data_IF_099558075032
#
_entry.id   IF_099558075032
#
_cell.length_a   1.000
_cell.length_b   1.000
_cell.length_c   1.000
_cell.angle_alpha   90.00
_cell.angle_beta   90.00
_cell.angle_gamma   90.00
#
_symmetry.space_group_name_H-M   'P 1'
#
loop_
_entity.id
_entity.type
_entity.pdbx_description
1 polymer ?
#
# COMPACT_ATOMS: atom_id res chain seq x y z
N UNK A 1 -38.48 -15.81 -16.59
CA UNK A 1 -37.15 -14.54 -16.57
C UNK A 1 -36.42 -15.15 -15.51
N UNK A 2 -35.05 -15.55 -15.86
CA UNK A 2 -33.92 -15.54 -14.97
C UNK A 2 -33.79 -14.29 -13.88
N UNK A 3 -33.25 -15.19 -12.72
CA UNK A 3 -33.19 -13.98 -11.63
C UNK A 3 -31.85 -13.49 -11.80
N UNK A 4 -31.51 -12.17 -11.76
CA UNK A 4 -30.42 -11.98 -12.40
C UNK A 4 -29.46 -11.96 -11.32
N UNK A 5 -28.28 -12.84 -10.83
CA UNK A 5 -27.80 -12.83 -9.70
C UNK A 5 -26.60 -11.51 -9.75
N UNK A 6 -26.36 -11.45 -8.94
CA UNK A 6 -24.94 -10.36 -8.48
C UNK A 6 -23.75 -10.82 -7.93
N UNK A 7 -22.37 -10.66 -7.71
CA UNK A 7 -21.56 -11.08 -6.58
C UNK A 7 -21.51 -10.01 -5.44
N UNK A 8 -21.65 -10.37 -4.58
CA UNK A 8 -21.70 -9.64 -3.16
C UNK A 8 -20.24 -9.10 -2.67
N UNK A 9 -19.37 -10.59 -2.37
CA UNK A 9 -18.59 -10.82 -1.71
C UNK A 9 -17.42 -12.23 -2.45
N UNK A 10 -16.30 -11.98 -2.19
CA UNK A 10 -15.77 -13.33 -2.86
C UNK A 10 -14.68 -13.70 -1.49
N UNK A 11 -14.96 -14.93 -1.03
CA UNK A 11 -14.39 -15.13 0.54
C UNK A 11 -13.92 -16.66 0.86
N UNK A 12 -13.36 -16.89 1.63
CA UNK A 12 -12.79 -18.18 2.20
C UNK A 12 -14.33 -19.35 2.58
N UNK A 13 -14.33 -20.21 1.98
CA UNK A 13 -15.32 -21.31 1.87
C UNK A 13 -16.47 -21.22 3.60
N UNK A 14 -15.57 -20.80 4.69
CA UNK A 14 -16.52 -21.08 5.74
C UNK A 14 -16.64 -19.64 5.93
N UNK A 15 -15.89 -18.31 6.02
CA UNK A 15 -16.56 -17.25 5.69
C UNK A 15 -17.86 -17.01 5.03
N UNK A 16 -17.60 -17.77 3.51
CA UNK A 16 -18.99 -17.33 2.78
C UNK A 16 -20.00 -18.06 3.17
N UNK A 17 -19.80 -19.75 4.11
CA UNK A 17 -21.21 -19.76 4.90
C UNK A 17 -21.90 -19.20 5.62
N UNK A 18 -20.80 -18.44 6.66
CA UNK A 18 -21.26 -17.79 7.65
C UNK A 18 -22.40 -16.18 6.75
N UNK A 19 -21.21 -15.29 6.18
CA UNK A 19 -22.15 -14.91 5.64
C UNK A 19 -23.30 -14.79 5.08
N UNK A 20 -23.57 -16.34 4.49
CA UNK A 20 -24.66 -16.71 3.46
C UNK A 20 -25.73 -16.58 4.66
N UNK A 21 -25.39 -17.37 5.71
CA UNK A 21 -26.21 -17.67 6.86
C UNK A 21 -26.77 -16.59 7.52
N UNK A 22 -26.05 -15.64 7.71
CA UNK A 22 -26.36 -14.11 8.72
C UNK A 22 -27.05 -13.21 6.94
N UNK A 23 -27.08 -13.77 5.89
CA UNK A 23 -27.77 -12.77 5.11
C UNK A 23 -29.12 -13.80 5.02
N UNK A 24 -29.30 -14.87 4.38
CA UNK A 24 -31.06 -15.97 4.63
C UNK A 24 -31.34 -15.37 6.13
N UNK A 25 -30.74 -15.21 7.53
CA UNK A 25 -31.52 -15.14 8.47
C UNK A 25 -31.70 -13.68 8.33
N UNK A 26 -31.27 -12.78 7.54
CA UNK A 26 -32.41 -10.96 7.35
C UNK A 26 -33.00 -11.03 6.31
N UNK A 27 -33.45 -12.10 5.86
CA UNK A 27 -34.38 -12.59 4.35
C UNK A 27 -33.52 -12.20 2.86
N UNK A 28 -32.38 -12.12 2.65
CA UNK A 28 -31.58 -12.28 1.46
C UNK A 28 -31.10 -13.55 1.05
N UNK A 29 -31.73 -14.22 -0.06
CA UNK A 29 -31.51 -15.30 -0.73
C UNK A 29 -30.00 -15.65 -1.14
N UNK A 30 -29.69 -16.15 -0.81
CA UNK A 30 -27.88 -16.11 -1.36
C UNK A 30 -27.75 -17.78 -1.58
N UNK A 31 -26.36 -17.60 -3.05
CA UNK A 31 -26.18 -18.73 -3.35
C UNK A 31 -24.37 -18.80 -3.57
N UNK A 32 -23.82 -19.80 -2.90
CA UNK A 32 -22.31 -19.78 -2.80
C UNK A 32 -21.95 -20.35 -4.67
N UNK A 33 -20.90 -19.82 -4.74
CA UNK A 33 -20.45 -19.88 -5.92
C UNK A 33 -18.42 -20.41 -6.09
N UNK A 34 -18.02 -21.90 -6.95
CA UNK A 34 -16.68 -21.53 -6.90
C UNK A 34 -16.31 -22.75 -5.57
N UNK A 35 -17.21 -23.77 -5.29
CA UNK A 35 -17.38 -24.31 -3.87
C UNK A 35 -16.36 -25.48 -4.53
N UNK A 36 -15.40 -26.07 -3.84
CA UNK A 36 -14.98 -27.22 -3.93
C UNK A 36 -15.36 -28.32 -3.54
N UNK A 37 -16.39 -28.85 -3.46
CA UNK A 37 -17.31 -30.22 -2.81
C UNK A 37 -16.88 -31.26 -2.34
N UNK A 38 -15.56 -31.80 -2.74
CA UNK A 38 -14.53 -32.70 -2.19
C UNK A 38 -13.24 -31.98 -1.27
N UNK A 39 -13.20 -31.54 -1.54
CA UNK A 39 -11.95 -30.33 -0.26
C UNK A 39 -12.30 -28.79 -0.10
N UNK A 40 -13.68 -28.67 0.59
CA UNK A 40 -14.65 -27.23 0.96
C UNK A 40 -13.55 -26.59 1.86
N UNK A 41 -12.47 -26.87 2.49
CA UNK A 41 -11.19 -26.21 3.26
C UNK A 41 -10.26 -25.76 1.94
N UNK A 42 -9.73 -25.84 1.10
CA UNK A 42 -8.99 -25.60 0.29
C UNK A 42 -9.93 -24.24 -0.67
N UNK A 43 -10.97 -24.06 -1.10
CA UNK A 43 -11.51 -22.77 -1.64
C UNK A 43 -11.20 -21.50 -1.22
N UNK A 44 -10.30 -20.61 -1.43
CA UNK A 44 -9.91 -19.09 -1.01
C UNK A 44 -10.69 -18.19 -2.13
N UNK A 45 -11.53 -18.46 -2.76
CA UNK A 45 -12.11 -17.34 -3.56
C UNK A 45 -13.88 -18.29 -3.64
N UNK A 46 -14.37 -18.44 -3.02
CA UNK A 46 -15.99 -18.89 -3.22
C UNK A 46 -16.85 -16.96 -3.46
N UNK A 47 -17.40 -17.42 -4.12
CA UNK A 47 -18.36 -16.24 -4.71
C UNK A 47 -19.30 -16.17 -4.19
N UNK A 48 -20.11 -15.36 -3.14
CA UNK A 48 -21.61 -14.74 -2.40
C UNK A 48 -22.81 -14.25 -3.88
N UNK A 49 -23.44 -14.97 -3.97
CA UNK A 49 -24.36 -14.25 -4.98
C UNK A 49 -25.65 -14.61 -4.42
N UNK A 50 -26.54 -13.10 -5.32
CA UNK A 50 -27.66 -12.75 -4.35
C UNK A 50 -28.39 -11.64 -5.69
N UNK A 51 -29.95 -12.09 -5.71
CA UNK A 51 -30.51 -11.51 -6.84
C UNK A 51 -30.30 -9.83 -6.62
N UNK A 52 -30.62 -9.18 -7.93
CA UNK A 52 -29.52 -7.59 -8.10
C UNK A 52 -30.88 -7.08 -7.57
N UNK A 53 -32.53 -7.63 -6.65
CA UNK A 53 -33.62 -6.92 -6.32
C UNK A 53 -33.19 -6.91 -5.22
N UNK A 54 -32.35 -7.57 -4.60
CA UNK A 54 -31.97 -7.53 -2.98
C UNK A 54 -30.70 -6.60 -2.53
N UNK A 55 -30.42 -6.18 -3.51
CA UNK A 55 -28.37 -6.10 -3.76
C UNK A 55 -28.25 -5.04 -2.58
N UNK A 56 -29.15 -3.45 -2.32
CA UNK A 56 -29.40 -2.42 -1.66
C UNK A 56 -29.56 -2.86 0.08
N UNK A 57 -30.19 -4.22 0.13
CA UNK A 57 -31.09 -4.74 1.80
C UNK A 57 -29.28 -5.63 2.14
N UNK A 58 -28.86 -6.19 0.95
CA UNK A 58 -27.96 -7.26 1.33
C UNK A 58 -26.19 -6.43 1.54
N UNK A 59 -26.27 -5.33 1.06
CA UNK A 59 -25.00 -4.25 0.98
C UNK A 59 -24.97 -3.50 2.28
N UNK A 60 -26.74 -3.03 2.90
CA UNK A 60 -26.70 -2.12 3.88
C UNK A 60 -26.49 -3.45 5.09
N UNK A 61 -26.69 -5.03 5.14
CA UNK A 61 -26.55 -5.84 6.31
C UNK A 61 -25.18 -6.42 6.03
N UNK A 62 -24.06 -5.95 5.24
CA UNK A 62 -22.89 -6.05 4.84
C UNK A 62 -21.86 -4.93 5.51
N UNK A 63 -22.51 -4.18 5.28
CA UNK A 63 -22.01 -2.80 6.14
C UNK A 63 -21.96 -3.29 7.80
N UNK A 64 -23.13 -3.63 8.30
CA UNK A 64 -23.67 -3.86 9.68
C UNK A 64 -22.78 -4.53 9.95
N UNK A 65 -22.55 -5.75 9.58
CA UNK A 65 -21.52 -6.74 9.94
C UNK A 65 -20.08 -6.39 10.02
N UNK A 66 -19.87 -5.60 8.92
CA UNK A 66 -18.34 -5.21 9.10
C UNK A 66 -18.45 -4.21 10.38
N UNK A 67 -17.60 -5.00 11.37
CA UNK A 67 -17.55 -4.24 12.57
C UNK A 67 -16.30 -3.15 12.94
N UNK A 68 -16.01 -1.96 13.00
CA UNK A 68 -14.95 -1.01 13.34
C UNK A 68 -13.83 -1.70 13.73
N UNK A 69 -12.73 -2.54 13.82
CA UNK A 69 -12.04 -2.94 14.21
C UNK A 69 -11.44 -2.03 15.65
N UNK A 70 -10.74 -2.46 16.51
CA UNK A 70 -9.96 -0.71 17.76
C UNK A 70 -8.95 0.17 16.69
N UNK A 71 -9.17 1.32 16.49
CA UNK A 71 -8.39 2.01 15.54
C UNK A 71 -7.21 2.12 15.23
N UNK A 72 -6.49 2.00 13.99
CA UNK A 72 -5.50 2.05 13.65
C UNK A 72 -4.57 3.45 14.47
N UNK A 73 -3.74 2.66 14.44
CA UNK A 73 -2.76 4.44 15.56
C UNK A 73 -1.96 4.90 14.12
N UNK A 74 -1.09 5.75 14.64
CA UNK A 74 -0.54 6.86 13.47
C UNK A 74 0.81 5.79 13.43
N UNK A 75 1.50 5.68 11.73
CA UNK A 75 2.97 5.00 11.77
C UNK A 75 4.12 5.56 12.92
N UNK A 76 4.36 4.65 14.05
CA UNK A 76 5.33 5.27 15.14
C UNK A 76 6.63 4.78 14.57
N UNK A 77 6.94 4.59 13.48
CA UNK A 77 7.95 3.40 12.78
C UNK A 77 8.03 3.82 10.89
N UNK A 78 8.71 4.44 10.95
CA UNK A 78 9.07 4.33 9.52
C UNK A 78 10.63 3.54 8.71
N UNK A 79 9.89 2.79 7.53
CA UNK A 79 11.07 2.19 7.09
C UNK A 79 11.31 2.41 6.20
N UNK A 80 12.62 3.20 5.68
CA UNK A 80 13.06 4.12 3.95
C UNK A 80 13.90 2.98 3.61
N UNK A 81 13.87 2.05 2.45
CA UNK A 81 14.93 1.70 1.72
C UNK A 81 15.71 2.91 0.90
N UNK A 82 16.85 2.82 0.67
CA UNK A 82 17.43 4.01 0.10
C UNK A 82 19.04 3.00 -0.62
N UNK A 83 18.84 3.48 -1.61
CA UNK A 83 20.02 3.17 -2.64
C UNK A 83 20.90 3.76 -3.29
N UNK A 84 20.77 5.51 -2.30
CA UNK A 84 21.88 6.48 -2.68
C UNK A 84 21.44 7.29 -3.79
N UNK A 85 20.68 6.87 -5.00
CA UNK A 85 20.29 7.98 -6.05
C UNK A 85 19.49 8.70 -5.19
N UNK A 86 18.89 10.25 -6.06
CA UNK A 86 18.22 11.15 -5.82
C UNK A 86 17.07 11.07 -5.37
N UNK A 87 16.30 9.87 -5.98
CA UNK A 87 15.21 9.64 -5.87
C UNK A 87 14.57 8.29 -4.42
N UNK A 88 15.96 8.18 -4.33
CA UNK A 88 15.86 7.70 -2.54
C UNK A 88 16.17 8.44 -1.54
N UNK A 89 17.16 9.75 -1.97
CA UNK A 89 17.46 10.64 -1.16
C UNK A 89 15.78 11.27 -1.10
N UNK A 90 15.59 11.76 -2.06
CA UNK A 90 14.26 12.26 -2.02
C UNK A 90 12.98 12.03 -1.22
N UNK A 91 13.00 10.37 -1.25
CA UNK A 91 11.79 9.67 -0.31
C UNK A 91 12.69 9.97 0.82
N UNK A 92 13.85 9.77 1.53
CA UNK A 92 14.29 9.95 2.68
C UNK A 92 14.28 11.30 3.74
N UNK A 93 14.32 12.23 2.65
CA UNK A 93 13.99 13.41 3.54
C UNK A 93 12.61 13.32 3.38
N UNK A 94 11.72 13.70 2.56
CA UNK A 94 10.08 13.04 2.74
C UNK A 94 9.77 12.87 3.99
N UNK A 95 9.91 11.60 4.33
CA UNK A 95 10.15 10.35 5.73
C UNK A 95 10.45 11.12 6.36
N UNK A 96 11.01 11.90 6.58
CA UNK A 96 12.07 12.56 7.75
C UNK A 96 10.87 13.73 8.09
N UNK A 97 10.48 14.62 7.67
CA UNK A 97 9.30 15.32 7.38
C UNK A 97 7.84 14.65 8.33
N UNK A 98 7.69 13.72 7.16
CA UNK A 98 6.40 13.18 8.01
C UNK A 98 6.64 12.60 9.30
N UNK A 99 8.04 11.75 9.14
CA UNK A 99 8.30 11.40 10.92
C UNK A 99 8.36 12.53 12.20
N UNK A 100 8.44 13.94 11.78
CA UNK A 100 8.24 14.81 12.62
C UNK A 100 7.14 15.20 13.06
N UNK A 101 6.31 15.01 11.91
CA UNK A 101 4.77 15.14 11.93
C UNK A 101 4.05 14.32 13.26
N UNK A 102 4.35 12.78 13.34
CA UNK A 102 3.82 11.70 13.65
C UNK A 102 4.50 11.75 14.95
N UNK A 103 5.57 12.37 15.35
CA UNK A 103 7.06 11.71 16.41
C UNK A 103 7.30 10.55 15.77
N UNK A 104 7.25 9.74 14.86
CA UNK A 104 8.29 8.34 14.50
C UNK A 104 9.56 8.06 14.71
N UNK A 105 9.67 7.34 14.66
CA UNK A 105 11.03 6.62 14.45
C UNK A 105 11.29 6.41 12.96
N UNK A 106 11.98 6.79 12.51
CA UNK A 106 13.02 6.52 10.97
C UNK A 106 14.26 5.98 11.04
N UNK A 107 13.69 4.50 10.65
CA UNK A 107 15.20 3.68 10.00
C UNK A 107 14.91 3.40 8.31
N UNK A 108 16.67 3.95 7.81
CA UNK A 108 17.17 3.97 6.77
C UNK A 108 17.87 2.21 6.52
N UNK A 109 17.00 1.77 5.21
CA UNK A 109 17.39 0.30 5.29
C UNK A 109 18.92 0.49 3.94
N UNK A 110 19.44 0.03 3.92
CA UNK A 110 20.45 -0.56 2.53
C UNK A 110 20.55 -1.79 2.57
N UNK A 111 20.14 -2.33 1.63
CA UNK A 111 20.65 -3.77 1.08
C UNK A 111 20.87 -3.52 -0.25
N UNK A 112 22.68 -4.32 -0.05
CA UNK A 112 23.99 -4.24 -0.58
C UNK A 112 23.67 -5.99 -1.08
N UNK A 113 23.81 -6.21 -2.46
CA UNK A 113 24.22 -7.12 -3.01
C UNK A 113 25.69 -7.17 -3.03
N UNK A 114 25.41 -9.24 -3.18
CA UNK A 114 27.08 -9.98 -2.91
C UNK A 114 26.51 -10.16 -4.34
N UNK A 115 27.40 -10.67 -5.12
CA UNK A 115 27.64 -11.30 -6.15
C UNK A 115 27.18 -12.49 -5.87
N UNK A 116 26.32 -13.58 -6.46
CA UNK A 116 26.13 -14.90 -6.38
C UNK A 116 26.82 -15.56 -7.75
N UNK A 117 27.57 -16.15 -7.35
CA UNK A 117 28.69 -17.03 -7.95
C UNK A 117 28.04 -18.46 -8.49
N UNK A 118 27.37 -18.68 -8.86
CA UNK A 118 26.82 -19.96 -9.60
C UNK A 118 27.51 -20.70 -10.29
N UNK A 119 28.21 -21.97 -9.53
CA UNK A 119 29.27 -22.46 -9.96
C UNK A 119 30.82 -21.79 -10.40
N UNK A 120 31.83 -22.02 -9.51
CA UNK A 120 33.20 -21.80 -10.06
C UNK A 120 33.58 -23.50 -10.11
N UNK A 121 34.51 -23.66 -11.30
CA UNK A 121 35.27 -24.92 -11.45
C UNK A 121 36.64 -24.82 -10.60
N UNK A 122 36.64 -26.39 -9.79
CA UNK A 122 37.50 -26.38 -8.77
C UNK A 122 39.14 -25.71 -8.50
N UNK A 123 39.27 -25.61 -10.09
CA UNK A 123 40.75 -24.86 -10.39
C UNK A 123 40.88 -23.84 -9.78
N UNK A 124 40.29 -22.87 -9.89
CA UNK A 124 40.39 -21.34 -10.12
C UNK A 124 39.25 -21.40 -7.99
N UNK A 125 38.89 -21.56 -7.72
CA UNK A 125 38.50 -21.50 -6.71
C UNK A 125 39.25 -20.93 -5.52
N UNK A 126 40.37 -21.02 -5.23
CA UNK A 126 40.99 -20.28 -4.23
C UNK A 126 41.21 -18.85 -4.72
N UNK A 127 41.48 -18.37 -6.02
CA UNK A 127 41.70 -17.13 -6.34
C UNK A 127 40.49 -16.03 -6.60
N UNK A 128 39.67 -17.11 -7.45
CA UNK A 128 38.34 -16.51 -7.09
C UNK A 128 37.70 -16.07 -5.26
N UNK A 129 38.00 -17.10 -5.10
CA UNK A 129 37.22 -16.86 -3.55
C UNK A 129 38.08 -15.81 -2.78
N UNK A 130 39.25 -15.63 -3.16
CA UNK A 130 39.77 -14.59 -2.33
C UNK A 130 39.35 -13.26 -2.95
N UNK A 131 39.47 -13.09 -3.97
CA UNK A 131 38.62 -11.90 -5.03
C UNK A 131 37.79 -11.46 -4.96
N UNK A 132 36.74 -12.14 -4.59
CA UNK A 132 34.92 -12.22 -4.17
C UNK A 132 34.93 -11.60 -2.69
N UNK A 133 35.55 -12.43 -2.03
CA UNK A 133 35.72 -11.72 -0.44
C UNK A 133 36.50 -10.37 -0.46
N UNK A 134 37.80 -10.13 -1.61
CA UNK A 134 38.07 -8.65 -1.40
C UNK A 134 36.86 -7.97 -1.83
N UNK A 135 36.15 -8.14 -3.05
CA UNK A 135 35.42 -7.55 -3.68
C UNK A 135 34.15 -7.18 -2.48
N UNK A 136 33.92 -8.27 -1.50
CA UNK A 136 32.20 -8.15 -0.82
C UNK A 136 32.69 -7.02 0.33
N UNK A 137 34.12 -7.08 1.10
CA UNK A 137 34.54 -5.75 2.46
C UNK A 137 34.39 -4.81 1.05
N UNK A 138 34.78 -4.33 -0.01
CA UNK A 138 35.08 -3.27 -0.65
C UNK A 138 33.56 -2.88 -0.40
N UNK A 139 32.36 -3.69 -1.60
CA UNK A 139 31.11 -3.36 -1.72
C UNK A 139 30.37 -2.67 -0.01
N UNK A 140 30.50 -3.48 0.83
CA UNK A 140 29.94 -3.62 1.78
C UNK A 140 30.60 -2.40 2.91
N UNK A 141 31.69 -2.02 2.65
CA UNK A 141 32.27 -0.62 3.05
C UNK A 141 31.70 0.72 2.26
N UNK A 142 31.66 0.29 0.84
CA UNK A 142 31.44 1.23 0.58
C UNK A 142 29.94 1.92 0.82
N UNK A 143 29.16 1.15 0.92
CA UNK A 143 27.60 0.87 1.13
C UNK A 143 27.79 1.51 2.82
N UNK A 144 28.23 1.24 3.66
CA UNK A 144 28.14 1.29 5.10
C UNK A 144 28.49 3.41 5.05
N UNK A 145 29.60 3.30 4.25
CA UNK A 145 30.02 4.70 4.33
C UNK A 145 28.93 5.70 3.21
N UNK A 146 28.34 5.42 2.70
CA UNK A 146 27.06 6.09 1.90
C UNK A 146 26.06 6.36 2.64
N UNK A 147 25.52 4.99 3.70
CA UNK A 147 24.84 5.04 4.36
C UNK A 147 25.41 6.15 5.74
N UNK A 148 26.50 5.95 6.14
CA UNK A 148 26.53 6.76 7.21
C UNK A 148 26.38 8.28 6.74
N UNK A 149 26.84 8.52 5.36
CA UNK A 149 26.94 10.24 5.19
C UNK A 149 25.79 10.60 4.67
N UNK A 150 24.54 9.75 4.30
CA UNK A 150 23.15 10.02 4.19
C UNK A 150 22.68 10.51 5.73
N UNK A 151 23.06 9.49 6.59
CA UNK A 151 22.32 9.65 7.73
C UNK A 151 22.61 10.34 8.39
N UNK A 152 23.88 11.12 8.33
CA UNK A 152 24.23 12.70 8.80
C UNK A 152 24.27 13.32 8.55
N UNK A 153 23.56 13.65 7.15
CA UNK A 153 23.52 14.61 6.02
C UNK A 153 21.09 14.89 6.59
N UNK A 154 21.17 13.86 6.77
CA UNK A 154 19.50 13.82 6.71
C UNK A 154 19.60 14.08 8.85
N UNK A 155 20.60 14.00 9.69
CA UNK A 155 20.58 14.60 10.87
C UNK A 155 21.03 15.69 10.72
N UNK A 156 21.62 15.93 10.17
CA UNK A 156 21.86 18.01 9.69
C UNK A 156 20.55 18.72 9.96
N UNK A 157 20.04 17.84 8.62
CA UNK A 157 18.99 18.64 8.11
C UNK A 157 17.48 18.45 9.55
N UNK A 158 17.41 17.91 10.41
CA UNK A 158 16.68 17.38 11.28
C UNK A 158 16.98 18.71 12.06
N UNK A 159 17.98 18.50 12.42
CA UNK A 159 18.61 19.79 13.39
C UNK A 159 18.40 21.20 12.86
N UNK A 160 18.97 21.39 11.81
CA UNK A 160 18.57 22.96 10.95
C UNK A 160 17.11 23.39 10.72
N UNK A 161 16.33 22.28 10.59
CA UNK A 161 14.98 22.40 10.82
C UNK A 161 14.14 22.38 11.80
N UNK A 162 14.53 22.35 13.04
CA UNK A 162 14.12 22.21 14.59
C UNK A 162 13.44 20.91 14.47
N UNK A 163 13.38 20.01 14.44
CA UNK A 163 13.19 18.44 14.13
C UNK A 163 13.80 18.22 15.56
N UNK A 164 14.40 18.75 16.48
CA UNK A 164 15.02 17.88 17.98
C UNK A 164 14.16 16.66 18.53
N UNK A 165 15.23 15.93 18.62
CA UNK A 165 14.61 14.49 19.22
C UNK A 165 14.19 13.34 18.27
N UNK A 166 13.75 13.81 16.99
CA UNK A 166 13.75 12.79 16.02
C UNK A 166 14.63 11.54 16.45
N UNK A 167 14.16 10.53 16.12
CA UNK A 167 15.34 9.16 15.99
C UNK A 167 15.19 8.96 14.51
N UNK A 168 16.41 8.81 14.02
CA UNK A 168 16.36 8.57 13.03
C UNK A 168 17.90 7.05 13.28
N UNK A 169 17.56 5.82 12.74
CA UNK A 169 18.47 5.28 12.84
C UNK A 169 18.42 4.29 11.39
N UNK A 170 19.65 3.71 10.82
CA UNK A 170 20.04 3.20 9.51
C UNK A 170 20.13 1.39 10.25
N UNK A 171 20.13 0.20 9.15
CA UNK A 171 20.16 -0.95 8.83
C UNK A 171 21.09 -0.89 7.51
N UNK A 172 22.48 -1.79 7.23
CA UNK A 172 22.80 -2.01 6.70
C UNK A 172 22.40 -3.88 6.45
N UNK A 173 22.09 -4.29 5.20
CA UNK A 173 21.72 -6.08 4.88
C UNK A 173 21.96 -6.18 3.80
N UNK A 174 22.69 -7.58 3.80
CA UNK A 174 22.87 -7.96 2.62
C UNK A 174 22.10 -9.27 1.65
N UNK A 175 22.28 -8.97 0.16
CA UNK A 175 21.16 -9.55 -0.25
C UNK A 175 20.58 -8.90 -1.38
N UNK A 176 19.48 -9.75 -2.30
CA UNK A 176 18.43 -9.11 -3.01
C UNK A 176 17.50 -7.86 -2.24
N UNK A 177 17.80 -6.54 -3.05
CA UNK A 177 16.74 -5.25 -2.27
C UNK A 177 15.70 -5.50 -2.31
N UNK A 178 14.68 -5.96 -3.00
CA UNK A 178 13.34 -6.36 -2.84
C UNK A 178 12.77 -7.78 -1.27
N UNK A 179 13.40 -8.57 -1.83
CA UNK A 179 13.86 -9.70 -0.70
C UNK A 179 14.38 -9.26 1.14
N UNK A 180 15.31 -8.15 0.69
CA UNK A 180 15.53 -7.48 2.32
C UNK A 180 14.78 -6.48 2.74
N UNK A 181 14.28 -5.85 1.68
CA UNK A 181 13.32 -4.72 2.16
C UNK A 181 11.41 -5.77 2.97
N UNK A 182 11.56 -6.51 1.76
CA UNK A 182 10.07 -7.42 2.72
C UNK A 182 10.63 -8.27 3.73
N UNK A 183 11.48 -8.54 4.08
CA UNK A 183 12.45 -9.49 5.35
C UNK A 183 12.21 -7.98 6.56
N UNK A 184 13.06 -7.13 6.31
CA UNK A 184 12.76 -5.88 7.21
C UNK A 184 10.83 -5.67 7.82
N UNK A 185 10.31 -5.38 6.62
CA UNK A 185 9.08 -5.15 7.08
C UNK A 185 8.15 -6.36 8.11
N UNK A 186 8.39 -7.29 7.77
CA UNK A 186 7.83 -8.65 8.63
C UNK A 186 9.07 -8.37 9.36
N UNK A 187 10.38 -8.41 10.11
CA UNK A 187 10.71 -8.26 11.46
C UNK A 187 10.63 -6.90 12.27
N UNK A 188 11.26 -5.87 11.49
CA UNK A 188 11.06 -4.00 11.99
C UNK A 188 9.41 -4.15 12.39
N UNK A 189 8.06 -4.85 11.60
CA UNK A 189 6.50 -4.28 11.35
C UNK A 189 7.09 -2.90 11.54
N UNK A 190 7.20 -1.97 10.52
CA UNK A 190 6.82 -0.46 10.47
C UNK A 190 5.88 -0.23 10.30
N UNK A 191 4.66 0.76 10.82
CA UNK A 191 3.62 0.96 10.40
C UNK A 191 3.19 1.86 8.98
N UNK A 192 4.87 2.01 8.35
CA UNK A 192 4.40 2.86 7.01
C UNK A 192 5.43 2.27 6.65
N UNK A 193 5.93 2.31 5.01
CA UNK A 193 7.11 2.41 4.28
C UNK A 193 7.26 3.12 3.04
N UNK A 194 8.13 3.44 2.77
CA UNK A 194 8.17 4.73 2.46
C UNK A 194 9.40 4.74 1.24
N UNK A 195 9.20 4.50 0.30
CA UNK A 195 10.49 4.24 -1.22
C UNK A 195 10.57 5.15 -2.10
N UNK A 196 11.38 5.80 -2.87
CA UNK A 196 11.30 6.05 -4.55
C UNK A 196 10.22 5.17 -5.11
N UNK A 197 10.15 5.81 -7.03
CA UNK A 197 9.58 4.72 -7.57
C UNK A 197 10.24 3.94 -8.47
N UNK A 198 11.90 4.68 -8.65
CA UNK A 198 13.03 4.59 -9.73
C UNK A 198 14.45 4.46 -8.28
N UNK A 199 15.08 3.57 -8.67
CA UNK A 199 16.52 3.15 -8.33
C UNK A 199 17.68 4.12 -8.90
N UNK A 200 18.96 3.98 -8.38
CA UNK A 200 20.13 4.25 -9.32
C UNK A 200 20.31 3.35 -10.76
N UNK A 201 20.87 4.30 -11.92
CA UNK A 201 20.89 3.32 -12.93
C UNK A 201 19.44 2.91 -13.66
N UNK A 202 18.65 3.79 -13.51
CA UNK A 202 16.92 3.73 -14.29
C UNK A 202 16.88 4.82 -15.32
N UNK A 203 17.11 3.74 -16.58
CA UNK A 203 16.97 4.56 -17.78
C UNK A 203 15.60 4.61 -18.83
N UNK A 204 14.64 3.72 -18.28
CA UNK A 204 13.81 3.44 -18.88
C UNK A 204 12.50 4.24 -19.16
N UNK A 205 11.54 3.94 -19.63
CA UNK A 205 10.04 5.00 -20.06
C UNK A 205 9.41 4.58 -18.74
N UNK A 206 10.10 3.69 -18.22
CA UNK A 206 9.00 2.76 -17.51
C UNK A 206 8.51 3.50 -15.73
N UNK A 207 6.96 3.69 -15.31
CA UNK A 207 6.85 4.55 -14.55
C UNK A 207 7.55 4.29 -13.01
N UNK A 208 7.53 2.79 -12.39
CA UNK A 208 7.82 2.01 -11.25
C UNK A 208 9.17 0.72 -11.59
N UNK A 209 9.87 1.31 -11.05
CA UNK A 209 11.80 0.40 -11.04
C UNK A 209 10.94 -0.81 -10.38
N UNK A 210 12.19 -1.96 -10.76
CA UNK A 210 11.51 -3.52 -10.35
C UNK A 210 11.77 -3.92 -9.15
N UNK A 211 12.49 -3.10 -8.22
CA UNK A 211 12.49 -3.27 -6.65
C UNK A 211 11.06 -2.89 -6.41
N UNK A 212 10.58 -1.55 -6.61
CA UNK A 212 9.62 -1.03 -6.05
C UNK A 212 8.39 -1.76 -6.09
N UNK A 213 8.27 -2.29 -7.97
CA UNK A 213 6.78 -3.02 -8.20
C UNK A 213 6.55 -4.51 -7.62
N UNK A 214 8.12 -4.68 -7.15
CA UNK A 214 8.12 -6.32 -6.50
C UNK A 214 7.58 -5.60 -5.07
N UNK A 215 8.27 -4.83 -4.26
CA UNK A 215 7.89 -4.54 -2.47
C UNK A 215 6.12 -4.10 -2.87
N UNK A 216 5.91 -3.27 -4.01
CA UNK A 216 4.64 -3.03 -3.77
C UNK A 216 3.33 -4.20 -3.96
N UNK A 217 3.75 -5.58 -4.58
CA UNK A 217 3.20 -6.98 -4.31
C UNK A 217 2.62 -7.93 -3.41
N UNK A 218 4.32 -7.50 -2.63
CA UNK A 218 4.55 -8.40 -1.22
C UNK A 218 4.27 -7.68 0.02
N UNK A 219 4.69 -6.36 0.35
CA UNK A 219 4.45 -5.79 1.19
C UNK A 219 3.17 -5.44 2.11
N UNK A 220 3.23 -6.28 3.14
CA UNK A 220 1.48 -6.20 3.88
C UNK A 220 2.05 -5.11 5.25
N UNK A 221 2.31 -3.97 4.49
CA UNK A 221 2.18 -2.33 5.70
C UNK A 221 2.08 -1.39 4.55
N UNK A 222 1.27 -0.58 5.21
CA UNK A 222 1.17 0.75 3.98
C UNK A 222 2.55 1.08 3.59
N UNK A 223 2.25 1.33 1.99
CA UNK A 223 3.81 1.88 1.24
C UNK A 223 3.37 3.06 0.36
N UNK A 224 4.02 3.90 1.14
CA UNK A 224 4.15 5.10 0.01
C UNK A 224 5.17 5.70 -0.68
N UNK A 225 5.01 5.29 -2.12
CA UNK A 225 6.10 5.69 -2.90
C UNK A 225 6.01 6.93 -3.70
N UNK A 226 7.07 7.61 -3.59
CA UNK A 226 7.69 8.86 -4.48
C UNK A 226 8.12 8.64 -5.50
N UNK A 227 7.52 9.64 -6.53
CA UNK A 227 7.68 9.60 -7.52
C UNK A 227 9.40 10.58 -8.29
N UNK A 228 9.90 10.25 -9.65
CA UNK A 228 11.02 11.20 -9.41
C UNK A 228 11.42 12.41 -9.15
N UNK A 229 9.99 13.14 -9.58
CA UNK A 229 9.89 14.49 -9.91
C UNK A 229 8.94 15.29 -8.53
N UNK A 230 8.43 14.48 -7.89
CA UNK A 230 7.83 14.97 -6.36
C UNK A 230 8.55 15.47 -5.99
N UNK A 231 8.64 17.13 -5.69
CA UNK A 231 9.56 18.10 -5.09
C UNK A 231 8.68 18.88 -4.13
N UNK A 232 7.79 17.65 -3.26
CA UNK A 232 7.54 17.95 -2.10
C UNK A 232 8.21 18.31 -1.00
N UNK A 233 8.35 19.59 -0.29
CA UNK A 233 9.17 20.39 0.26
C UNK A 233 7.90 19.69 1.73
N UNK A 234 7.03 19.21 1.88
CA UNK A 234 6.17 19.19 3.11
C UNK A 234 4.77 18.28 2.54
N UNK A 235 4.72 17.54 3.54
CA UNK A 235 2.70 16.92 3.49
C UNK A 235 1.61 18.21 3.40
N UNK A 236 1.91 18.90 3.56
CA UNK A 236 0.91 20.04 3.62
C UNK A 236 0.74 20.64 2.36
N UNK A 237 1.76 20.31 1.56
CA UNK A 237 1.41 20.79 -0.15
C UNK A 237 0.66 19.49 -0.99
N UNK A 238 0.25 18.55 -0.32
CA UNK A 238 -0.97 17.54 -0.54
C UNK A 238 -2.15 18.00 0.14
N UNK A 239 -3.22 17.95 -0.88
CA UNK A 239 -4.08 18.43 -0.50
C UNK A 239 -5.43 17.92 -1.20
N UNK A 240 -5.05 17.63 -2.20
CA UNK A 240 -6.38 16.39 -2.68
C UNK A 240 -5.92 14.81 -3.06
N UNK A 241 -6.90 13.97 -1.78
CA UNK A 241 -6.19 12.41 -2.35
C UNK A 241 -7.22 12.34 -2.76
N UNK A 242 -6.75 11.04 -3.76
CA UNK A 242 -7.99 10.27 -4.25
C UNK A 242 -7.93 8.95 -3.66
N UNK A 243 -8.73 7.94 -3.18
CA UNK A 243 -8.79 6.66 -2.90
C UNK A 243 -9.82 5.88 -3.90
N UNK A 244 -8.89 4.91 -4.59
CA UNK A 244 -9.50 4.25 -5.34
C UNK A 244 -10.32 3.10 -5.21
N UNK A 245 -11.29 3.06 -5.00
CA UNK A 245 -11.71 1.71 -4.25
C UNK A 245 -12.61 0.75 -4.93
N UNK A 246 -12.52 -0.37 -5.56
CA UNK A 246 -13.25 -1.97 -6.02
C UNK A 246 -14.23 -2.15 -5.55
N UNK A 247 -14.75 -1.81 -4.07
CA UNK A 247 -15.49 -1.88 -3.18
C UNK A 247 -14.81 -3.63 -2.46
N UNK A 248 -14.14 -3.94 -2.67
CA UNK A 248 -13.53 -5.01 -2.15
C UNK A 248 -13.68 -4.78 -0.38
N UNK A 249 -13.77 -5.86 0.30
CA UNK A 249 -13.10 -5.62 1.90
C UNK A 249 -12.32 -5.66 2.61
N UNK A 250 -11.28 -5.52 1.47
CA UNK A 250 -9.71 -4.73 1.31
C UNK A 250 -9.52 -3.30 1.75
N UNK A 251 -11.21 -2.58 1.14
CA UNK A 251 -11.16 -1.31 1.11
C UNK A 251 -11.32 -0.77 2.57
N UNK A 252 -12.43 -1.15 3.12
CA UNK A 252 -12.81 -0.95 4.49
C UNK A 252 -11.53 -0.48 5.50
N UNK A 253 -10.54 -1.63 5.43
CA UNK A 253 -9.72 -1.66 6.38
C UNK A 253 -8.13 -0.19 6.08
N UNK A 254 -8.60 -0.73 4.40
CA UNK A 254 -7.41 -0.01 3.94
C UNK A 254 -7.88 2.29 3.94
N UNK A 255 -9.02 1.88 3.43
CA UNK A 255 -9.40 3.48 3.83
C UNK A 255 -9.48 3.86 5.46
N UNK A 256 -9.34 3.31 6.11
CA UNK A 256 -9.88 3.73 8.08
C UNK A 256 -7.79 3.77 7.73
N UNK A 257 -7.40 2.72 7.23
CA UNK A 257 -5.76 2.88 7.78
C UNK A 257 -5.09 4.44 7.12
N UNK A 258 -5.49 4.85 5.86
CA UNK A 258 -5.29 5.69 4.77
C UNK A 258 -5.85 7.09 6.09
N UNK A 259 -7.43 7.22 6.67
CA UNK A 259 -7.67 8.48 7.12
C UNK A 259 -7.26 8.40 8.40
N UNK A 260 -6.60 7.39 8.94
CA UNK A 260 -5.69 7.37 10.06
C UNK A 260 -4.38 8.22 9.98
N UNK A 261 -3.78 7.73 8.90
CA UNK A 261 -2.45 8.43 8.33
C UNK A 261 -2.44 9.94 8.30
N UNK A 262 -3.52 10.16 7.54
CA UNK A 262 -3.95 11.82 6.92
C UNK A 262 -4.43 12.41 8.09
N UNK A 263 -4.87 11.99 9.28
CA UNK A 263 -5.44 12.78 10.30
C UNK A 263 -5.04 13.70 10.80
N UNK A 264 -3.86 14.09 10.61
CA UNK A 264 -3.06 15.43 10.99
C UNK A 264 -3.23 16.35 10.21
N UNK A 265 -3.60 15.97 8.82
CA UNK A 265 -3.63 17.10 7.76
C UNK A 265 -4.92 17.58 7.52
N UNK A 266 -5.34 18.79 7.12
CA UNK A 266 -6.45 19.57 6.17
C UNK A 266 -6.12 19.29 4.78
N UNK A 267 -7.11 17.79 4.24
CA UNK A 267 -7.09 17.28 3.34
C UNK A 267 -8.00 17.25 2.89
N UNK A 268 -8.45 17.32 1.20
CA UNK A 268 -9.67 16.84 0.80
C UNK A 268 -9.39 15.18 0.36
N UNK A 269 -9.82 14.07 1.01
CA UNK A 269 -10.41 13.05 0.63
C UNK A 269 -11.24 12.62 -0.72
N UNK A 270 -11.29 12.26 -1.47
CA UNK A 270 -12.20 11.34 -2.54
C UNK A 270 -12.30 9.78 -2.75
N UNK A 271 -13.03 9.28 -2.46
CA UNK A 271 -13.21 7.78 -3.09
C UNK A 271 -13.95 7.45 -3.63
N UNK A 272 -13.37 7.26 -5.50
CA UNK A 272 -14.17 6.95 -6.22
C UNK A 272 -13.87 5.33 -6.54
N UNK A 273 -14.87 5.04 -7.15
CA UNK A 273 -15.19 4.02 -8.04
C UNK A 273 -14.81 4.44 -9.43
N UNK A 274 -13.85 3.38 -10.93
CA UNK A 274 -14.71 3.38 -11.89
C UNK A 274 -15.51 2.39 -12.17
N UNK A 275 -16.73 2.43 -13.38
CA UNK A 275 -17.49 1.80 -13.78
C UNK A 275 -18.19 2.08 -15.14
N UNK A 276 -18.78 1.16 -15.79
CA UNK A 276 -19.22 1.13 -16.80
C UNK A 276 -20.66 2.51 -16.97
N UNK A 277 -21.17 1.62 -15.66
CA UNK A 277 -22.89 2.26 -15.48
C UNK A 277 -23.04 2.69 -14.40
N UNK A 278 -22.51 4.05 -13.91
CA UNK A 278 -22.60 4.78 -12.50
C UNK A 278 -24.31 4.51 -12.11
N UNK A 279 -25.37 4.41 -12.65
CA UNK A 279 -26.43 3.42 -12.22
C UNK A 279 -26.65 2.61 -11.74
N UNK A 280 -25.79 1.40 -11.93
CA UNK A 280 -26.13 0.25 -11.27
C UNK A 280 -26.59 0.46 -10.06
N UNK A 281 -27.45 -0.32 -9.57
CA UNK A 281 -28.14 -0.71 -8.29
C UNK A 281 -26.88 -0.94 -7.35
N UNK A 282 -26.20 -1.62 -7.59
CA UNK A 282 -24.96 -2.41 -6.73
C UNK A 282 -24.36 -1.63 -6.52
N UNK A 283 -23.64 -0.85 -7.81
CA UNK A 283 -22.61 0.29 -7.38
C UNK A 283 -23.20 1.20 -6.72
N UNK A 284 -24.06 1.78 -6.82
CA UNK A 284 -24.32 3.04 -5.86
C UNK A 284 -24.71 2.26 -4.31
N UNK A 285 -25.15 1.28 -4.16
CA UNK A 285 -25.15 1.11 -2.67
C UNK A 285 -23.87 0.61 -2.16
N UNK A 286 -22.78 -0.06 -3.12
CA UNK A 286 -21.42 -0.27 -2.18
C UNK A 286 -21.14 0.93 -2.14
N UNK A 287 -21.12 1.75 -2.99
CA UNK A 287 -20.84 3.40 -2.52
C UNK A 287 -21.09 3.96 -1.26
N UNK A 288 -22.84 3.74 -1.50
CA UNK A 288 -23.46 4.09 -0.04
C UNK A 288 -23.08 3.66 1.26
N UNK A 289 -22.62 2.45 1.07
CA UNK A 289 -22.08 1.55 2.05
C UNK A 289 -20.80 1.97 2.63
N UNK A 290 -19.74 2.28 1.87
CA UNK A 290 -18.38 2.95 1.65
C UNK A 290 -18.94 4.04 2.76
N UNK A 291 -19.28 5.42 2.07
CA UNK A 291 -19.36 6.19 3.09
C UNK A 291 -19.85 6.43 4.23
N UNK A 292 -21.29 5.86 4.02
CA UNK A 292 -21.57 5.23 5.86
C UNK A 292 -20.42 4.81 6.64
N UNK A 293 -19.92 3.50 6.24
CA UNK A 293 -18.96 3.20 6.71
C UNK A 293 -17.62 4.22 7.28
N UNK A 294 -17.58 5.17 6.65
CA UNK A 294 -16.50 6.21 6.52
C UNK A 294 -16.86 7.39 7.81
N UNK A 295 -18.30 7.82 7.41
CA UNK A 295 -19.24 8.70 8.63
C UNK A 295 -18.24 7.98 10.03
N UNK A 296 -18.71 6.90 10.27
CA UNK A 296 -18.79 6.01 11.41
C UNK A 296 -17.31 6.33 12.21
N UNK A 297 -15.86 5.91 11.17
CA UNK A 297 -14.81 5.67 11.49
C UNK A 297 -14.36 7.09 11.26
N UNK A 298 -14.57 8.26 10.60
CA UNK A 298 -13.94 9.28 10.57
C UNK A 298 -14.61 10.14 11.04
N UNK A 299 -14.44 10.95 12.21
CA UNK A 299 -15.29 12.68 12.37
C UNK A 299 -14.54 13.86 12.10
N UNK A 300 -12.93 14.03 11.26
CA UNK A 300 -12.85 15.01 10.97
C UNK A 300 -12.50 15.31 10.28
N UNK A 301 -12.75 14.35 9.22
CA UNK A 301 -11.89 14.19 7.43
C UNK A 301 -12.94 14.83 6.74
N UNK A 302 -13.14 15.46 6.20
CA UNK A 302 -13.67 15.55 4.77
C UNK A 302 -13.29 14.51 3.60
N UNK A 303 -14.72 14.05 3.77
CA UNK A 303 -14.22 12.74 2.37
C UNK A 303 -15.92 12.85 1.56
N UNK A 304 -15.25 13.02 0.26
CA UNK A 304 -16.37 13.21 -0.74
C UNK A 304 -16.45 11.51 -1.37
N UNK A 305 -17.36 11.16 -2.15
CA UNK A 305 -17.56 10.25 -2.97
C UNK A 305 -17.91 10.18 -4.96
N UNK A 306 -17.03 9.59 -5.50
CA UNK A 306 -17.98 9.63 -7.31
C UNK A 306 -17.45 8.29 -7.52
N UNK A 307 -18.67 8.18 -8.50
CA UNK A 307 -18.36 6.88 -9.45
C UNK A 307 -18.12 7.32 -10.66
N UNK A 308 -16.67 7.13 -11.27
CA UNK A 308 -16.44 7.80 -12.63
C UNK A 308 -17.09 6.58 -13.75
N UNK A 309 -17.03 6.86 -14.65
CA UNK A 309 -18.22 6.13 -16.10
C UNK A 309 -16.98 6.17 -16.19
N UNK A 310 -16.10 4.74 -17.29
CA UNK A 310 -15.56 4.56 -17.98
C UNK A 310 -14.99 2.77 -17.57
N UNK A 311 -14.68 2.03 -18.98
CA UNK A 311 -14.54 0.93 -19.31
C UNK A 311 -13.25 0.62 -18.68
N UNK A 312 -12.05 1.27 -18.56
CA UNK A 312 -10.86 1.32 -18.48
C UNK A 312 -10.29 1.94 -17.14
N UNK A 313 -9.93 1.16 -16.20
CA UNK A 313 -9.92 2.12 -15.04
C UNK A 313 -8.58 2.75 -14.68
N UNK A 314 -7.71 2.28 -15.56
CA UNK A 314 -6.55 3.22 -15.61
C UNK A 314 -6.25 4.83 -16.45
N UNK A 315 -7.53 4.45 -17.47
CA UNK A 315 -7.28 5.78 -17.99
C UNK A 315 -8.60 6.71 -17.47
N UNK A 316 -9.80 6.23 -16.98
CA UNK A 316 -10.37 7.08 -16.36
C UNK A 316 -9.88 7.79 -15.07
N UNK A 317 -9.47 6.61 -14.80
CA UNK A 317 -8.32 7.86 -13.16
C UNK A 317 -7.53 8.70 -13.41
N UNK A 318 -6.15 8.28 -15.04
CA UNK A 318 -5.41 9.28 -15.46
C UNK A 318 -6.17 10.81 -15.45
N UNK A 319 -7.51 10.83 -16.17
CA UNK A 319 -8.31 11.93 -16.59
C UNK A 319 -9.20 12.77 -15.44
N UNK A 320 -9.47 11.73 -14.24
CA UNK A 320 -9.84 12.05 -12.91
C UNK A 320 -8.40 12.84 -12.38
N UNK A 321 -7.51 12.56 -12.20
CA UNK A 321 -6.03 12.64 -11.24
C UNK A 321 -5.86 14.37 -11.56
N UNK A 322 -5.83 14.72 -13.60
CA UNK A 322 -5.43 15.21 -13.34
C UNK A 322 -6.64 16.65 -13.59
N UNK A 323 -7.80 16.43 -13.79
CA UNK A 323 -9.12 17.06 -13.79
C UNK A 323 -9.43 18.18 -12.55
N UNK A 324 -9.12 16.96 -11.57
CA UNK A 324 -8.98 17.48 -9.96
C UNK A 324 -7.80 17.49 -9.26
N UNK A 325 -6.90 17.82 -9.94
CA UNK A 325 -5.44 18.12 -9.40
C UNK A 325 -5.00 17.33 -7.99
N UNK A 326 -5.15 16.06 -8.59
CA UNK A 326 -4.53 15.03 -7.06
C UNK A 326 -3.58 14.98 -6.93
N UNK A 327 -2.63 15.00 -5.84
CA UNK A 327 -1.66 15.73 -5.62
C UNK A 327 -1.26 14.10 -5.15
N UNK A 328 -2.26 12.73 -4.39
CA UNK A 328 -1.90 11.31 -3.86
C UNK A 328 -2.96 10.16 -4.38
N UNK A 329 -2.18 9.58 -4.62
CA UNK A 329 -3.54 8.49 -5.30
C UNK A 329 -3.32 7.07 -4.56
N UNK A 330 -4.13 6.66 -3.49
CA UNK A 330 -4.41 5.73 -3.32
C UNK A 330 -4.94 4.40 -3.33
N UNK A 331 -4.62 3.17 -3.28
CA UNK A 331 -5.44 1.70 -4.10
C UNK A 331 -4.86 0.59 -3.10
N UNK A 332 -6.16 -0.18 -2.78
CA UNK A 332 -4.84 -1.81 -2.40
C UNK A 332 -4.61 -2.68 -3.61
N UNK A 333 -3.82 -3.16 -3.23
CA UNK A 333 -3.16 -4.07 -4.32
C UNK A 333 -3.77 -5.76 -3.93
N UNK A 334 -3.96 -6.29 -5.14
CA UNK A 334 -4.79 -7.90 -4.00
C UNK A 334 -3.18 -8.64 -4.24
#
# INVERSE_FOLDING_TARGET
MDEKLVVIANDSYTSALVLQSYLESNGVKCYLKNINLVQPNVSDNVKVQISEKDAEKAIKLLSAYRKPEKGDSQPRKILVPVDFSDHSKNAAFFALRLAHVYKAEVKLLNVFNSPVVDMIPFTDAASIQIDIDISYSILQKNAREHLMKLFKELRKYADDNGMKGLKIGYALREGFASYGIIDMCKRYNPGMLIMGTKGEGFRSTELVGSVAAEVVREAKVPLLVIPENAELKDISEVKNVLYATRFDDNDYSAIRKLLTILSEFNLNVVCANVCDNPENPVVKANMAALEDYTKRVVRKAKVDFDIIKGKNAAEAFKGYISGKNIDLLALTMH
#
